data_IF_140821842479
#
_entry.id   IF_140821842479
#
_cell.length_a   1.000
_cell.length_b   1.000
_cell.length_c   1.000
_cell.angle_alpha   90.00
_cell.angle_beta   90.00
_cell.angle_gamma   90.00
#
_symmetry.space_group_name_H-M   'P 1'
#
loop_
_entity.id
_entity.type
_entity.pdbx_description
1 polymer ?
#
# COMPACT_ATOMS: atom_id res chain seq x y z
N UNK A 1 -8.95 4.63 13.70
CA UNK A 1 -10.09 3.92 12.39
C UNK A 1 -10.68 5.40 12.61
N UNK A 2 -11.69 5.95 11.59
CA UNK A 2 -12.87 6.84 11.56
C UNK A 2 -13.98 5.32 11.88
N UNK A 3 -13.78 4.98 10.61
CA UNK A 3 -15.13 4.30 9.86
C UNK A 3 -15.26 2.82 10.45
N UNK A 4 -14.36 2.48 11.43
CA UNK A 4 -14.16 1.01 11.87
C UNK A 4 -14.25 1.67 14.02
N UNK A 5 -15.00 1.66 14.48
CA UNK A 5 -14.92 2.09 16.01
C UNK A 5 -15.77 1.07 16.47
N UNK A 6 -15.69 0.61 17.91
CA UNK A 6 -17.13 0.44 18.74
C UNK A 6 -17.91 1.68 18.73
N UNK A 7 -19.56 0.27 18.72
CA UNK A 7 -20.26 1.48 19.18
C UNK A 7 -20.94 0.59 20.31
N UNK A 8 -21.20 1.05 22.10
CA UNK A 8 -20.68 0.00 23.40
C UNK A 8 -19.89 -0.94 23.08
N UNK A 9 -20.36 -2.06 23.36
CA UNK A 9 -19.46 -3.01 23.16
C UNK A 9 -19.13 -3.75 21.91
N UNK A 10 -19.53 -3.25 20.81
CA UNK A 10 -19.78 -4.12 19.32
C UNK A 10 -18.94 -3.23 18.67
N UNK A 11 -18.35 -4.03 17.70
CA UNK A 11 -17.13 -3.31 16.47
C UNK A 11 -18.38 -3.08 15.65
N UNK A 12 -18.31 -1.99 14.54
CA UNK A 12 -18.90 -1.61 13.33
C UNK A 12 -18.01 -1.59 12.29
N UNK A 13 -18.24 -1.52 11.20
CA UNK A 13 -17.35 -0.88 9.73
C UNK A 13 -18.19 -0.17 9.17
N UNK A 14 -18.55 1.34 9.89
CA UNK A 14 -19.68 2.45 9.06
C UNK A 14 -20.77 1.84 9.76
N UNK A 15 -21.98 1.57 9.25
CA UNK A 15 -23.15 1.24 10.06
C UNK A 15 -23.68 -0.39 10.15
N UNK A 16 -22.89 -1.01 9.77
CA UNK A 16 -23.05 -2.73 9.64
C UNK A 16 -21.95 -3.11 11.23
N UNK A 17 -22.84 -3.64 11.84
CA UNK A 17 -22.01 -4.64 13.04
C UNK A 17 -20.99 -5.94 12.05
N UNK A 18 -19.84 -6.09 12.61
CA UNK A 18 -19.04 -6.87 11.81
C UNK A 18 -19.70 -8.60 12.57
N UNK A 19 -19.80 -8.60 13.27
CA UNK A 19 -20.49 -9.66 13.69
C UNK A 19 -21.42 -10.72 13.02
N UNK A 20 -22.44 -9.46 12.57
CA UNK A 20 -23.31 -10.21 11.44
C UNK A 20 -22.95 -10.34 10.07
N UNK A 21 -21.96 -9.77 9.64
CA UNK A 21 -21.07 -9.84 8.42
C UNK A 21 -19.95 -10.99 8.56
N UNK A 22 -19.38 -11.43 9.80
CA UNK A 22 -18.79 -12.98 9.90
C UNK A 22 -19.72 -14.07 9.91
N UNK A 23 -20.87 -14.01 10.48
CA UNK A 23 -21.93 -15.22 10.59
C UNK A 23 -22.56 -15.62 9.02
N UNK A 24 -22.56 -14.06 8.25
CA UNK A 24 -23.52 -14.62 7.09
C UNK A 24 -22.31 -14.92 6.03
N UNK A 25 -21.17 -14.52 6.16
CA UNK A 25 -20.02 -14.70 5.21
C UNK A 25 -19.13 -15.69 5.61
N UNK A 26 -19.04 -15.95 6.63
CA UNK A 26 -18.43 -16.89 7.69
C UNK A 26 -16.75 -16.18 7.29
N UNK A 27 -15.88 -16.80 8.12
CA UNK A 27 -14.05 -16.21 8.10
C UNK A 27 -13.42 -17.31 7.81
N UNK A 28 -12.07 -16.82 7.45
CA UNK A 28 -11.68 -15.75 7.67
C UNK A 28 -12.57 -14.35 6.69
N UNK A 29 -12.57 -13.29 7.26
CA UNK A 29 -13.28 -12.40 6.27
C UNK A 29 -12.78 -11.00 6.12
N UNK A 30 -12.07 -10.77 4.96
CA UNK A 30 -11.91 -9.28 4.75
C UNK A 30 -12.98 -8.08 4.46
N UNK A 31 -13.20 -6.99 4.88
CA UNK A 31 -14.11 -5.93 5.26
C UNK A 31 -13.34 -4.91 4.68
N UNK A 32 -14.12 -3.94 4.14
CA UNK A 32 -13.52 -2.60 3.74
C UNK A 32 -14.24 -1.29 3.58
N UNK A 33 -14.04 -0.49 4.62
CA UNK A 33 -15.00 1.07 4.68
C UNK A 33 -14.99 1.92 3.23
N UNK A 34 -15.60 1.63 2.22
CA UNK A 34 -16.11 2.95 0.90
C UNK A 34 -15.88 4.33 1.43
N UNK A 35 -16.55 4.54 2.68
CA UNK A 35 -16.41 6.00 2.78
C UNK A 35 -14.70 6.42 3.75
N UNK A 36 -14.10 5.44 4.49
CA UNK A 36 -12.57 5.43 4.60
C UNK A 36 -11.79 5.67 3.64
N UNK A 37 -12.08 4.63 2.55
CA UNK A 37 -11.07 5.09 1.28
C UNK A 37 -11.40 6.18 0.66
N UNK A 38 -12.43 6.80 0.40
CA UNK A 38 -12.72 7.95 -0.26
C UNK A 38 -12.57 9.48 0.55
N UNK A 39 -12.70 9.38 1.82
CA UNK A 39 -12.11 10.52 2.93
C UNK A 39 -10.68 10.54 2.77
N UNK A 40 -9.76 9.14 3.11
CA UNK A 40 -8.39 9.39 3.03
C UNK A 40 -7.55 9.85 1.48
N UNK A 41 -8.47 9.82 0.28
CA UNK A 41 -8.03 9.91 -0.84
C UNK A 41 -8.18 11.33 -1.35
N UNK A 42 -9.79 11.90 -1.16
CA UNK A 42 -9.89 13.08 -0.65
C UNK A 42 -8.99 14.03 0.33
N UNK A 43 -8.88 13.88 1.23
CA UNK A 43 -8.10 14.09 2.40
C UNK A 43 -6.61 14.62 2.03
N UNK A 44 -5.90 13.51 1.34
CA UNK A 44 -4.75 13.61 0.17
C UNK A 44 -4.57 14.39 -0.61
N UNK A 45 -5.52 14.18 -1.32
CA UNK A 45 -5.71 15.66 -2.26
C UNK A 45 -5.65 16.95 -2.46
N UNK A 46 -6.28 16.74 -1.17
CA UNK A 46 -6.79 18.49 -1.26
C UNK A 46 -5.76 19.15 -0.74
N UNK A 47 -4.87 18.52 0.02
CA UNK A 47 -3.43 18.82 0.69
C UNK A 47 -2.24 19.34 -0.21
N UNK A 48 -3.18 19.39 -1.38
CA UNK A 48 -1.84 20.04 -2.89
C UNK A 48 -2.79 21.44 -3.30
N UNK A 49 -2.99 22.54 -2.42
CA UNK A 49 -3.23 24.07 -2.52
C UNK A 49 -2.43 24.39 -3.50
N UNK A 50 -3.04 24.78 -4.39
CA UNK A 50 -2.67 25.68 -5.53
C UNK A 50 -1.56 24.72 -6.58
N UNK A 51 -1.00 23.88 -6.24
CA UNK A 51 0.07 22.82 -6.77
C UNK A 51 -0.76 22.26 -7.83
N UNK A 52 0.20 22.22 -9.03
CA UNK A 52 -0.39 20.84 -10.57
C UNK A 52 -0.23 19.95 -9.63
N UNK A 53 -1.09 18.53 -9.41
CA UNK A 53 -0.70 17.43 -8.82
C UNK A 53 -1.35 16.39 -9.39
N UNK A 54 -0.79 15.09 -9.12
CA UNK A 54 -1.60 13.98 -9.34
C UNK A 54 -1.20 13.00 -7.93
N UNK A 55 -2.41 12.65 -7.66
CA UNK A 55 -2.31 10.91 -6.57
C UNK A 55 -2.61 10.13 -7.40
N UNK A 56 -1.33 9.27 -7.63
CA UNK A 56 -1.14 7.85 -8.16
C UNK A 56 -1.76 6.81 -7.26
N UNK A 57 -2.31 5.77 -7.33
CA UNK A 57 -3.15 5.15 -6.03
C UNK A 57 -2.13 3.62 -6.29
N UNK A 58 -0.86 3.26 -5.40
CA UNK A 58 -0.16 2.34 -5.84
C UNK A 58 -0.91 0.34 -5.73
N UNK A 59 -1.25 0.30 -6.94
CA UNK A 59 -1.94 -0.49 -6.42
C UNK A 59 -1.58 -2.57 -5.92
N UNK A 60 -0.59 -2.10 -6.01
CA UNK A 60 0.10 -3.01 -5.05
C UNK A 60 -0.13 -2.95 -3.81
N UNK A 61 -0.93 -1.99 -3.43
CA UNK A 61 -1.39 -1.97 -1.65
C UNK A 61 -2.71 -3.08 -1.70
N UNK A 62 -3.61 -3.26 -2.58
CA UNK A 62 -4.85 -3.61 -3.13
C UNK A 62 -5.14 -3.08 -4.25
N UNK A 63 -5.66 -4.42 -5.21
CA UNK A 63 -5.93 -4.43 -6.16
C UNK A 63 -7.04 -4.62 -6.67
N UNK A 64 -8.16 -5.23 -5.82
CA UNK A 64 -9.18 -5.26 -5.94
C UNK A 64 -10.16 -4.64 -6.78
N UNK A 65 -11.15 -4.95 -8.00
CA UNK A 65 -11.28 -4.31 -8.89
C UNK A 65 -12.60 -3.00 -8.00
N UNK A 66 -12.92 -3.44 -7.32
CA UNK A 66 -14.22 -2.74 -6.78
C UNK A 66 -13.81 -1.62 -6.19
N UNK A 67 -12.41 -1.67 -5.26
CA UNK A 67 -11.83 -0.94 -4.69
C UNK A 67 -11.26 0.44 -5.57
N UNK A 68 -10.44 -0.18 -6.68
CA UNK A 68 -9.90 0.49 -7.98
C UNK A 68 -11.23 1.51 -8.29
N UNK A 69 -11.90 0.48 -8.65
CA UNK A 69 -13.52 1.93 -9.34
C UNK A 69 -13.89 2.82 -8.29
N UNK A 70 -13.72 2.53 -6.60
CA UNK A 70 -14.13 3.48 -6.19
C UNK A 70 -12.76 4.75 -6.41
N UNK A 71 -11.73 4.14 -6.25
CA UNK A 71 -10.31 5.19 -6.17
C UNK A 71 -10.44 6.25 -8.00
N UNK A 72 -10.90 5.48 -9.17
CA UNK A 72 -10.70 5.79 -10.09
C UNK A 72 -11.94 6.59 -10.56
N UNK A 73 -12.93 6.75 -9.86
CA UNK A 73 -14.36 7.60 -9.59
C UNK A 73 -14.44 9.24 -8.79
N UNK A 74 -13.01 8.76 -8.41
CA UNK A 74 -12.61 10.46 -7.21
C UNK A 74 -11.40 10.94 -8.07
N UNK A 75 -10.82 10.28 -9.48
CA UNK A 75 -10.41 11.17 -10.36
C UNK A 75 -8.50 10.47 -9.77
N UNK A 76 -8.16 9.70 -9.10
CA UNK A 76 -6.81 8.91 -8.76
C UNK A 76 -6.55 8.87 -10.11
N UNK A 77 -4.78 8.82 -9.95
CA UNK A 77 -3.75 8.44 -11.12
C UNK A 77 -3.25 6.54 -10.81
N UNK A 78 -2.83 6.33 -11.56
CA UNK A 78 -2.76 4.70 -11.15
C UNK A 78 -1.02 4.70 -11.25
N UNK A 79 -0.27 3.91 -10.17
CA UNK A 79 0.97 3.15 -10.25
C UNK A 79 0.85 2.10 -10.57
N UNK A 80 1.10 1.61 -11.49
CA UNK A 80 1.21 -0.19 -11.56
C UNK A 80 2.61 -0.59 -11.82
N UNK A 81 2.69 -2.26 -11.60
CA UNK A 81 4.48 -2.42 -11.77
C UNK A 81 4.48 -4.27 -11.84
N UNK A 82 3.12 -3.84 -12.97
CA UNK A 82 3.41 -5.09 -14.19
C UNK A 82 1.71 -5.16 -15.12
N UNK A 83 1.70 -5.86 -16.27
CA UNK A 83 1.10 -6.14 -17.71
C UNK A 83 -0.57 -6.04 -16.42
N UNK A 84 0.14 -6.54 -15.31
CA UNK A 84 -1.43 -7.42 -15.05
C UNK A 84 -1.97 -6.24 -14.43
N UNK A 85 -1.37 -5.33 -13.52
CA UNK A 85 -1.69 -4.18 -12.58
C UNK A 85 -2.39 -3.42 -13.72
N UNK A 86 -1.83 -3.02 -14.81
CA UNK A 86 -1.99 -2.24 -15.91
C UNK A 86 -3.27 -2.40 -16.37
N UNK A 87 -3.84 -3.80 -16.72
CA UNK A 87 -5.38 -3.75 -17.32
C UNK A 87 -6.00 -4.05 -16.17
N UNK A 88 -5.83 -4.14 -14.86
CA UNK A 88 -6.88 -4.22 -13.88
C UNK A 88 -6.88 -2.68 -13.69
N UNK A 89 -6.10 -1.60 -13.65
CA UNK A 89 -6.37 -0.09 -13.69
C UNK A 89 -7.34 0.44 -14.85
N UNK A 90 -7.28 -0.34 -15.91
CA UNK A 90 -7.94 0.13 -17.51
C UNK A 90 -9.06 -0.08 -16.90
N UNK A 91 -9.09 -1.57 -16.97
CA UNK A 91 -10.58 -2.21 -16.31
C UNK A 91 -11.51 -1.48 -15.48
N UNK A 92 -10.92 -0.91 -14.63
CA UNK A 92 -11.50 -0.73 -13.39
C UNK A 92 -11.95 1.31 -13.32
N UNK A 93 -11.43 1.76 -14.98
CA UNK A 93 -11.54 3.15 -15.11
C UNK A 93 -10.59 4.03 -15.00
N UNK A 94 -9.67 3.66 -15.08
CA UNK A 94 -8.59 4.96 -14.92
C UNK A 94 -7.94 5.69 -16.34
N UNK A 95 -8.03 6.97 -16.36
CA UNK A 95 -7.63 7.53 -17.96
C UNK A 95 -6.05 7.02 -17.58
N UNK A 96 -5.76 6.15 -19.06
CA UNK A 96 -4.21 5.94 -19.32
C UNK A 96 -3.09 6.65 -19.19
N UNK A 97 -3.63 8.44 -19.24
CA UNK A 97 -3.41 9.09 -19.05
C UNK A 97 -2.94 10.34 -17.69
N UNK A 98 -3.03 9.33 -16.62
CA UNK A 98 -3.01 9.19 -15.43
C UNK A 98 -2.03 7.65 -15.04
N UNK A 99 -1.22 6.74 -15.49
CA UNK A 99 -1.21 6.14 -15.11
C UNK A 99 0.44 5.97 -15.19
N UNK A 100 1.06 5.99 -14.11
CA UNK A 100 2.91 5.67 -14.41
C UNK A 100 3.07 4.29 -13.69
N UNK A 101 4.07 3.52 -15.07
CA UNK A 101 4.53 2.14 -14.77
C UNK A 101 5.93 2.33 -14.16
N UNK A 102 5.86 1.62 -12.50
CA UNK A 102 6.80 1.93 -12.18
C UNK A 102 8.32 -0.03 -12.30
N UNK A 103 8.88 -0.03 -11.08
CA UNK A 103 9.31 -1.74 -10.80
C UNK A 103 10.79 -1.81 -12.07
N UNK A 104 11.44 -2.85 -10.97
CA UNK A 104 12.90 -3.00 -11.74
C UNK A 104 12.84 -4.15 -12.83
N UNK A 105 11.93 -4.91 -13.56
CA UNK A 105 11.39 -5.66 -14.06
C UNK A 105 10.54 -6.43 -15.52
N UNK A 106 10.04 -4.66 -16.13
CA UNK A 106 9.49 -4.46 -16.88
C UNK A 106 10.35 -5.31 -17.96
N UNK A 107 9.19 -6.25 -18.68
CA UNK A 107 9.35 -6.95 -19.68
C UNK A 107 9.01 -6.15 -21.25
N UNK A 108 9.78 -6.89 -22.41
CA UNK A 108 9.44 -6.41 -22.99
C UNK A 108 7.74 -6.08 -23.78
N UNK A 109 6.97 -7.56 -23.29
CA UNK A 109 5.78 -7.60 -23.51
C UNK A 109 5.02 -6.77 -23.13
N UNK A 110 5.07 -6.35 -21.86
CA UNK A 110 4.53 -5.28 -20.77
C UNK A 110 4.93 -3.98 -21.19
N UNK A 111 6.08 -3.56 -21.64
CA UNK A 111 6.34 -2.22 -22.41
C UNK A 111 5.87 -2.11 -23.56
N UNK A 112 5.49 -3.07 -24.39
CA UNK A 112 5.12 -3.17 -25.90
C UNK A 112 3.23 -2.51 -25.41
N UNK A 113 2.73 -3.54 -24.46
CA UNK A 113 1.37 -3.50 -23.99
C UNK A 113 0.60 -1.64 -23.42
N UNK A 114 2.00 -1.23 -22.85
CA UNK A 114 1.72 -0.41 -22.05
C UNK A 114 1.83 0.76 -22.95
N UNK A 115 2.61 1.03 -24.05
CA UNK A 115 2.76 1.86 -24.97
C UNK A 115 1.52 2.41 -25.73
N UNK A 116 1.11 0.60 -26.36
CA UNK A 116 -0.12 0.26 -26.69
C UNK A 116 -1.62 1.18 -26.16
N UNK A 117 -1.52 1.17 -24.76
CA UNK A 117 -2.70 1.40 -23.88
C UNK A 117 -2.21 3.08 -24.08
N UNK A 118 -1.38 4.00 -24.86
CA UNK A 118 -0.66 4.85 -24.29
C UNK A 118 -0.88 5.48 -22.66
N UNK A 119 -0.23 4.88 -21.95
CA UNK A 119 0.07 5.06 -20.62
C UNK A 119 0.73 7.09 -20.36
N UNK A 120 0.50 7.81 -19.16
CA UNK A 120 1.41 8.67 -19.31
C UNK A 120 2.96 8.50 -19.28
N UNK A 121 3.51 7.38 -18.26
CA UNK A 121 5.01 7.26 -18.65
C UNK A 121 5.34 5.99 -17.73
N UNK A 122 6.76 5.82 -18.20
CA UNK A 122 7.60 4.52 -17.57
C UNK A 122 8.40 5.04 -16.68
N UNK A 123 8.41 5.00 -15.04
CA UNK A 123 9.99 5.06 -14.54
C UNK A 123 10.85 4.24 -14.57
N UNK A 124 12.04 4.23 -15.26
CA UNK A 124 12.68 3.67 -16.07
C UNK A 124 13.86 3.47 -14.37
N UNK A 125 14.39 2.23 -14.48
CA UNK A 125 14.97 1.74 -13.32
C UNK A 125 16.69 1.87 -13.75
N UNK A 126 17.14 1.69 -14.81
CA UNK A 126 17.83 1.16 -14.86
C UNK A 126 18.22 1.77 -16.79
N UNK A 127 19.69 1.82 -17.54
CA UNK A 127 20.16 2.28 -18.91
C UNK A 127 19.26 0.79 -19.70
N UNK A 128 19.74 -0.11 -19.03
CA UNK A 128 19.63 -1.33 -19.72
C UNK A 128 17.77 -1.37 -20.47
N UNK A 129 16.97 -0.98 -19.44
CA UNK A 129 15.40 -0.58 -19.32
C UNK A 129 15.31 0.11 -20.40
N UNK A 130 15.86 1.38 -20.31
CA UNK A 130 15.99 2.77 -21.12
C UNK A 130 16.34 2.28 -22.95
N UNK A 131 16.86 1.53 -23.20
CA UNK A 131 17.23 0.40 -24.17
C UNK A 131 16.11 0.16 -24.75
N UNK A 132 15.57 -1.14 -23.81
CA UNK A 132 14.62 -1.36 -24.30
C UNK A 132 13.62 -1.10 -24.46
N UNK A 133 12.87 0.01 -23.67
CA UNK A 133 11.79 1.18 -24.27
C UNK A 133 11.74 1.96 -25.25
N UNK A 134 13.04 2.29 -25.46
CA UNK A 134 13.38 3.22 -27.03
C UNK A 134 13.18 2.20 -27.99
N UNK A 135 14.17 0.49 -28.01
CA UNK A 135 13.82 -0.21 -29.30
C UNK A 135 12.07 -0.65 -29.54
N UNK A 136 11.46 -0.80 -28.25
CA UNK A 136 9.99 -1.09 -28.29
C UNK A 136 9.12 0.19 -28.89
N UNK A 137 9.83 1.37 -28.64
CA UNK A 137 8.66 2.67 -28.95
C UNK A 137 9.26 2.68 -30.69
N UNK A 138 10.22 2.67 -30.72
CA UNK A 138 10.85 2.76 -32.33
C UNK A 138 10.18 1.59 -32.90
N UNK A 139 10.29 0.63 -33.00
CA UNK A 139 9.50 -0.74 -33.37
C UNK A 139 7.74 -0.12 -33.77
N UNK A 140 7.20 0.78 -32.54
CA UNK A 140 6.09 1.07 -32.99
C UNK A 140 5.64 2.11 -33.24
N UNK A 141 6.64 2.83 -33.94
CA UNK A 141 6.08 4.39 -34.34
C UNK A 141 5.90 5.28 -33.26
N UNK A 142 6.09 4.98 -32.05
CA UNK A 142 5.49 5.74 -31.00
C UNK A 142 6.59 6.55 -30.20
N UNK A 143 6.65 7.39 -29.44
CA UNK A 143 7.02 8.11 -28.36
C UNK A 143 6.80 7.48 -26.96
N UNK A 144 7.94 6.89 -26.33
CA UNK A 144 7.62 6.67 -24.95
C UNK A 144 8.02 7.67 -24.44
N UNK A 145 7.10 8.20 -23.46
CA UNK A 145 7.49 9.31 -22.35
C UNK A 145 8.07 8.43 -20.85
N UNK A 146 8.75 9.09 -20.67
CA UNK A 146 9.79 8.22 -19.54
C UNK A 146 9.99 9.83 -18.30
N UNK A 147 10.29 9.04 -17.05
CA UNK A 147 10.92 9.13 -15.27
C UNK A 147 12.22 8.34 -15.28
N UNK A 148 13.36 8.95 -15.06
CA UNK A 148 14.18 8.05 -14.50
C UNK A 148 13.95 8.30 -12.59
N UNK A 149 13.74 6.86 -12.53
CA UNK A 149 13.87 6.66 -11.01
C UNK A 149 15.36 6.69 -10.06
N UNK A 150 15.14 7.71 -9.68
CA UNK A 150 16.43 7.73 -9.17
C UNK A 150 16.87 7.68 -7.69
N UNK A 151 18.33 7.18 -7.05
CA UNK A 151 17.94 6.65 -5.70
C UNK A 151 19.24 8.00 -5.21
N UNK A 152 18.51 8.38 -4.27
CA UNK A 152 18.90 9.73 -3.73
C UNK A 152 20.22 9.17 -2.73
N UNK A 153 20.54 7.60 -2.43
CA UNK A 153 20.75 7.18 -1.19
C UNK A 153 20.70 7.36 0.50
N UNK A 154 19.05 7.66 0.50
CA UNK A 154 19.28 8.63 1.46
C UNK A 154 18.85 6.98 2.72
N UNK A 155 18.71 6.76 3.78
CA UNK A 155 17.98 6.27 4.38
C UNK A 155 16.93 6.80 5.06
N UNK A 156 16.02 5.28 4.91
CA UNK A 156 14.37 6.07 5.68
C UNK A 156 14.04 5.46 6.61
N UNK A 157 15.41 4.46 7.52
CA UNK A 157 14.63 4.14 8.73
C UNK A 157 13.74 2.98 8.95
N UNK A 158 13.59 2.76 7.47
CA UNK A 158 12.40 1.81 8.03
C UNK A 158 12.99 0.23 7.93
N UNK A 159 11.75 -0.62 7.88
CA UNK A 159 12.51 -2.11 7.94
C UNK A 159 13.65 -2.54 7.03
N UNK A 160 14.51 -3.26 6.78
CA UNK A 160 15.36 -3.51 5.78
C UNK A 160 14.31 -4.24 4.54
N UNK A 161 13.65 -4.85 4.66
CA UNK A 161 12.77 -5.17 3.29
C UNK A 161 11.80 -4.48 2.86
N UNK A 162 11.90 -3.05 3.13
CA UNK A 162 11.19 -2.38 2.49
C UNK A 162 11.74 -1.06 2.74
N UNK A 163 12.42 -0.91 2.77
CA UNK A 163 13.79 0.16 2.51
C UNK A 163 14.16 0.04 0.79
N UNK A 164 13.85 1.21 0.18
CA UNK A 164 14.46 1.20 -1.53
C UNK A 164 15.19 2.44 -1.66
N UNK A 165 15.81 3.44 -0.67
CA UNK A 165 16.09 4.49 -1.14
C UNK A 165 18.11 4.36 -1.09
N UNK A 166 18.17 3.37 -0.75
CA UNK A 166 19.64 2.94 -0.17
C UNK A 166 20.63 2.29 -1.74
N UNK A 167 21.69 2.61 -1.88
CA UNK A 167 22.48 2.25 -2.73
C UNK A 167 22.84 0.82 -3.22
N UNK A 168 22.27 0.27 -1.64
CA UNK A 168 22.81 -1.42 -1.79
C UNK A 168 21.43 -2.03 -2.09
N UNK A 169 20.48 -1.04 -2.60
CA UNK A 169 19.19 -1.81 -3.01
C UNK A 169 19.02 -2.37 -4.64
N UNK A 170 18.13 -2.98 -5.23
CA UNK A 170 17.79 -3.18 -6.99
C UNK A 170 17.25 -1.89 -7.50
N UNK A 171 16.81 -0.86 -6.71
CA UNK A 171 16.08 0.17 -7.25
C UNK A 171 16.61 1.12 -7.53
N UNK A 172 16.63 1.52 -8.61
CA UNK A 172 16.44 3.21 -9.13
C UNK A 172 18.17 3.20 -9.94
N UNK A 173 18.65 4.76 -10.73
CA UNK A 173 19.78 4.83 -11.00
C UNK A 173 20.62 5.97 -9.48
N UNK A 174 21.75 5.65 -9.60
CA UNK A 174 22.50 5.95 -8.59
C UNK A 174 22.44 7.18 -8.80
N UNK A 175 22.18 8.12 -7.82
CA UNK A 175 22.72 9.47 -7.61
C UNK A 175 23.53 10.11 -8.45
N UNK A 176 24.94 9.62 -8.83
CA UNK A 176 26.06 9.96 -9.26
C UNK A 176 26.20 10.02 -10.99
N UNK A 177 25.15 9.56 -11.37
CA UNK A 177 24.67 8.99 -12.68
C UNK A 177 23.23 10.03 -13.42
N UNK A 178 22.84 10.20 -12.34
CA UNK A 178 21.35 10.76 -12.76
C UNK A 178 22.14 11.97 -13.86
N UNK A 179 22.67 12.46 -14.26
CA UNK A 179 22.78 13.75 -14.96
C UNK A 179 23.44 13.19 -16.34
N UNK A 180 24.17 12.03 -16.71
CA UNK A 180 24.77 11.19 -17.48
C UNK A 180 23.38 10.76 -17.97
N UNK A 181 22.93 10.15 -17.63
CA UNK A 181 21.72 8.83 -17.64
C UNK A 181 20.70 9.98 -18.55
N UNK A 182 20.47 10.97 -17.88
CA UNK A 182 19.43 11.78 -18.79
C UNK A 182 19.66 12.31 -19.91
N UNK A 183 20.90 12.76 -19.84
CA UNK A 183 21.90 12.91 -21.20
C UNK A 183 22.24 12.93 -22.44
N UNK A 184 21.96 10.99 -22.12
CA UNK A 184 22.08 9.91 -22.67
C UNK A 184 20.72 9.83 -23.29
N UNK A 185 19.67 9.52 -22.54
CA UNK A 185 18.19 9.11 -22.95
C UNK A 185 17.71 10.53 -23.92
N UNK A 186 18.05 11.54 -24.13
CA UNK A 186 17.69 13.28 -24.28
C UNK A 186 18.67 12.48 -26.44
N UNK A 187 19.23 11.86 -26.41
CA UNK A 187 19.71 11.18 -27.87
C UNK A 187 18.86 10.52 -28.30
N UNK A 188 18.19 9.85 -27.67
CA UNK A 188 16.88 8.38 -28.26
C UNK A 188 16.02 8.99 -28.68
N UNK A 189 15.98 9.35 -29.85
CA UNK A 189 14.36 10.04 -30.67
C UNK A 189 12.88 9.48 -30.48
N UNK A 190 13.27 8.11 -29.89
CA UNK A 190 11.62 7.33 -29.79
C UNK A 190 11.20 8.10 -27.91
N UNK A 191 12.34 8.88 -27.65
CA UNK A 191 11.85 8.57 -25.82
C UNK A 191 11.48 10.27 -26.07
N UNK A 192 10.69 10.71 -24.54
CA UNK A 192 10.32 12.36 -24.34
C UNK A 192 10.57 11.88 -22.76
N UNK A 193 11.67 12.66 -22.30
CA UNK A 193 12.18 13.00 -21.13
C UNK A 193 10.85 13.52 -20.14
N UNK A 194 10.16 13.33 -19.83
CA UNK A 194 8.73 14.20 -18.48
C UNK A 194 8.69 14.09 -17.04
N UNK A 195 9.74 13.38 -16.57
CA UNK A 195 9.73 13.47 -15.54
C UNK A 195 11.08 12.91 -14.65
N UNK A 196 11.24 13.14 -13.11
CA UNK A 196 11.85 12.47 -12.40
C UNK A 196 11.09 11.81 -10.96
N UNK A 197 11.46 10.42 -11.08
CA UNK A 197 10.66 9.68 -9.99
C UNK A 197 11.68 9.31 -9.31
N UNK A 198 11.37 9.61 -7.69
CA UNK A 198 11.69 8.72 -6.68
C UNK A 198 11.08 7.93 -5.64
N UNK A 199 11.81 7.05 -4.89
CA UNK A 199 11.03 6.48 -3.69
C UNK A 199 11.61 5.65 -3.02
N UNK A 200 11.70 6.33 -1.31
CA UNK A 200 13.17 5.98 -0.72
C UNK A 200 12.96 4.60 0.55
N UNK A 201 11.46 4.14 0.51
CA UNK A 201 10.98 3.07 1.28
C UNK A 201 9.80 3.36 1.70
N UNK A 202 9.09 2.10 1.94
CA UNK A 202 7.47 2.23 2.80
C UNK A 202 7.38 1.70 4.33
N UNK A 203 6.44 2.99 4.65
CA UNK A 203 6.11 2.68 6.53
C UNK A 203 6.76 3.66 6.89
N UNK A 204 7.60 4.50 6.20
CA UNK A 204 8.10 6.12 6.68
C UNK A 204 7.49 6.27 7.58
N UNK A 205 8.00 6.55 9.09
CA UNK A 205 7.21 7.21 10.19
C UNK A 205 7.69 8.73 10.54
N UNK A 206 8.87 9.16 9.86
CA UNK A 206 9.51 10.64 9.81
C UNK A 206 9.47 11.56 8.64
N UNK A 207 9.53 12.49 8.69
CA UNK A 207 9.96 13.30 7.97
C UNK A 207 11.04 14.27 7.55
N UNK A 208 12.36 13.95 7.96
CA UNK A 208 13.43 14.02 7.57
C UNK A 208 13.96 13.16 6.83
N UNK A 209 13.91 12.40 6.13
CA UNK A 209 14.23 11.74 5.15
C UNK A 209 13.23 11.96 3.75
N UNK A 210 12.52 12.19 3.93
CA UNK A 210 11.49 12.90 2.91
C UNK A 210 12.09 14.55 2.46
N UNK A 211 12.16 15.28 3.64
CA UNK A 211 12.99 16.58 3.01
C UNK A 211 14.57 16.26 2.52
N UNK A 212 14.88 15.84 3.25
CA UNK A 212 16.20 15.19 2.68
C UNK A 212 16.21 14.83 0.97
N UNK A 213 15.17 14.06 0.91
CA UNK A 213 14.96 13.79 -0.80
C UNK A 213 14.24 14.90 -1.63
N UNK A 214 13.37 15.80 -1.11
CA UNK A 214 12.99 16.73 -2.08
C UNK A 214 14.33 17.64 -2.33
N UNK A 215 15.06 18.01 -1.30
CA UNK A 215 16.11 19.10 -1.54
C UNK A 215 17.19 18.18 -2.37
N UNK A 216 17.34 16.96 -2.06
CA UNK A 216 18.24 16.62 -3.52
C UNK A 216 17.41 17.02 -4.63
N UNK A 217 16.05 16.11 -4.71
CA UNK A 217 15.23 16.35 -6.00
C UNK A 217 15.33 18.24 -6.81
N UNK A 218 14.99 18.19 -6.01
CA UNK A 218 15.28 20.24 -6.67
C UNK A 218 16.48 20.71 -7.12
N UNK A 219 17.55 20.30 -6.34
CA UNK A 219 18.84 20.11 -6.91
C UNK A 219 19.21 19.87 -8.39
N UNK A 220 18.57 18.72 -8.32
CA UNK A 220 18.96 17.65 -9.92
C UNK A 220 18.36 18.60 -11.00
N UNK A 221 17.04 18.75 -10.25
CA UNK A 221 16.27 19.41 -11.60
C UNK A 221 16.78 20.76 -12.01
N UNK A 222 17.23 21.72 -10.92
CA UNK A 222 18.07 22.77 -11.41
C UNK A 222 19.26 22.08 -12.53
N UNK A 223 20.14 21.08 -12.42
CA UNK A 223 21.27 21.17 -12.60
C UNK A 223 20.77 20.40 -14.33
N UNK A 224 19.16 19.70 -14.44
CA UNK A 224 19.17 19.22 -15.34
C UNK A 224 18.43 20.02 -16.33
N UNK A 225 18.43 21.25 -15.56
CA UNK A 225 17.79 22.77 -16.68
C UNK A 225 19.04 22.67 -17.24
N UNK A 226 19.94 23.60 -16.06
CA UNK A 226 21.29 24.23 -16.71
C UNK A 226 22.24 23.04 -17.74
N UNK A 227 21.58 21.74 -18.34
CA UNK A 227 22.12 20.92 -19.37
C UNK A 227 20.98 21.21 -20.83
N UNK A 228 19.89 21.81 -20.39
CA UNK A 228 19.17 22.21 -21.47
C UNK A 228 18.05 21.25 -21.32
N UNK A 229 18.04 20.06 -20.02
CA UNK A 229 16.54 18.96 -19.85
C UNK A 229 16.06 19.65 -18.83
N UNK A 230 14.43 19.93 -19.67
CA UNK A 230 13.35 21.00 -19.13
C UNK A 230 12.16 19.69 -18.70
N UNK A 231 11.79 19.42 -17.35
CA UNK A 231 10.99 18.25 -16.59
C UNK A 231 9.80 19.34 -16.71
N UNK A 232 8.51 18.18 -16.77
CA UNK A 232 7.50 18.85 -16.68
C UNK A 232 6.84 18.13 -15.13
N UNK A 233 7.20 17.13 -14.20
CA UNK A 233 6.89 16.97 -13.39
C UNK A 233 7.84 15.78 -12.35
N UNK A 234 7.69 16.07 -10.78
CA UNK A 234 8.20 15.16 -10.13
C UNK A 234 7.57 13.86 -9.73
N UNK A 235 7.39 12.64 -9.64
CA UNK A 235 6.75 11.77 -9.10
C UNK A 235 7.22 11.70 -7.74
N UNK A 236 7.32 11.94 -6.49
CA UNK A 236 8.06 11.65 -5.41
C UNK A 236 7.78 10.27 -4.74
N UNK A 237 7.11 9.50 -5.43
CA UNK A 237 6.56 8.22 -5.04
C UNK A 237 5.76 7.96 -4.23
N UNK A 238 5.94 7.07 -2.98
CA UNK A 238 4.67 6.78 -1.58
C UNK A 238 5.83 7.04 -0.59
N UNK A 239 5.40 5.66 0.18
CA UNK A 239 6.14 5.20 1.63
C UNK A 239 5.70 5.79 2.40
N UNK A 240 4.71 6.89 2.52
CA UNK A 240 4.00 7.45 4.18
C UNK A 240 3.63 6.11 5.35
N UNK A 241 4.23 6.57 6.21
CA UNK A 241 3.94 5.31 6.83
C UNK A 241 2.22 5.58 7.77
N UNK A 242 1.79 4.73 8.65
CA UNK A 242 0.40 4.53 9.19
C UNK A 242 0.39 4.29 10.61
N UNK A 243 -0.26 4.56 11.47
CA UNK A 243 -0.74 4.05 13.02
C UNK A 243 -1.27 2.59 12.50
N UNK A 244 -0.47 1.64 13.07
CA UNK A 244 -0.60 0.53 13.39
C UNK A 244 -1.74 -0.07 14.87
N UNK A 245 -0.24 0.79 16.29
CA UNK A 245 -0.81 0.74 17.08
C UNK A 245 -2.22 1.42 17.33
N UNK A 246 -3.44 1.44 18.19
CA UNK A 246 -4.23 1.95 19.16
C UNK A 246 -4.99 2.47 17.79
N UNK A 247 -5.65 1.34 16.95
CA UNK A 247 -6.02 1.90 15.71
C UNK A 247 -7.60 2.08 15.75
N UNK A 248 -8.11 1.14 16.87
CA UNK A 248 -9.59 1.59 17.58
C UNK A 248 -9.12 1.85 19.21
N UNK A 249 -10.14 2.36 19.83
CA UNK A 249 -9.42 2.32 21.19
C UNK A 249 -11.52 2.23 22.08
N UNK A 250 -11.29 1.34 23.13
CA UNK A 250 -12.27 1.53 24.21
C UNK A 250 -11.95 1.21 25.42
N UNK A 251 -12.54 1.20 26.55
CA UNK A 251 -12.03 1.42 27.61
C UNK A 251 -11.48 -0.37 28.71
N UNK A 252 -12.25 -1.07 27.82
CA UNK A 252 -11.74 -2.48 28.18
C UNK A 252 -10.98 -3.44 27.11
N UNK A 253 -10.45 -2.05 26.61
CA UNK A 253 -8.84 -3.12 25.53
C UNK A 253 -7.72 -2.53 26.50
N UNK A 254 -6.75 -3.50 26.05
CA UNK A 254 -5.42 -3.06 26.75
C UNK A 254 -4.79 -1.97 26.08
N UNK A 255 -4.27 -0.98 27.25
CA UNK A 255 -3.49 0.02 26.81
C UNK A 255 -2.23 -0.07 26.40
N UNK A 256 -2.21 -0.40 24.78
CA UNK A 256 -1.13 -0.57 24.44
C UNK A 256 -0.02 0.78 24.70
N UNK A 257 1.22 0.37 25.24
CA UNK A 257 2.27 1.66 25.54
C UNK A 257 2.32 2.29 23.56
N UNK A 258 2.25 3.49 23.92
CA UNK A 258 2.08 4.43 22.47
C UNK A 258 3.76 4.30 21.64
N UNK A 259 3.63 3.80 21.09
CA UNK A 259 5.33 3.51 19.69
C UNK A 259 5.67 4.90 20.22
N UNK A 260 6.81 5.17 20.38
CA UNK A 260 7.45 6.60 20.90
C UNK A 260 7.14 7.65 20.49
N UNK A 261 6.48 7.65 18.89
CA UNK A 261 6.50 8.71 18.16
C UNK A 261 4.91 8.33 17.90
N UNK A 262 4.34 9.97 17.14
CA UNK A 262 2.76 9.87 16.87
C UNK A 262 3.57 9.55 15.03
N UNK A 263 2.94 8.96 14.10
CA UNK A 263 3.76 8.78 12.88
C UNK A 263 2.45 10.11 12.08
N UNK A 264 3.40 10.88 11.70
CA UNK A 264 3.00 11.84 10.96
C UNK A 264 2.13 11.18 9.61
N UNK A 265 0.60 12.41 9.83
CA UNK A 265 -0.46 12.16 8.71
C UNK A 265 0.13 12.38 7.03
N UNK A 266 0.38 12.25 5.81
CA UNK A 266 0.34 12.13 4.58
C UNK A 266 0.30 13.82 4.60
N UNK A 267 -1.02 14.49 4.91
CA UNK A 267 -0.86 15.80 4.75
C UNK A 267 0.13 16.79 6.03
N UNK A 268 0.39 16.41 6.57
CA UNK A 268 1.85 16.34 7.61
C UNK A 268 2.91 16.60 6.99
N UNK A 269 3.29 15.02 6.14
CA UNK A 269 4.20 15.19 5.34
C UNK A 269 4.44 16.31 4.06
N UNK A 270 3.01 16.54 3.52
CA UNK A 270 2.80 17.06 2.16
C UNK A 270 3.35 18.41 2.59
N UNK A 271 2.75 19.28 3.71
CA UNK A 271 2.71 20.56 4.51
C UNK A 271 4.41 20.51 4.24
N UNK A 272 5.07 19.86 5.01
CA UNK A 272 6.56 20.00 5.05
C UNK A 272 7.67 19.75 3.26
N UNK A 273 7.07 19.07 2.87
CA UNK A 273 7.45 18.98 1.33
C UNK A 273 7.36 20.10 -0.10
N UNK A 274 5.85 20.26 0.02
CA UNK A 274 5.45 20.69 -1.10
C UNK A 274 5.94 22.69 -1.24
N UNK A 275 6.86 23.08 -0.11
CA UNK A 275 7.06 24.39 -0.05
C UNK A 275 8.17 24.49 -1.29
N UNK A 276 9.09 22.95 -0.90
CA UNK A 276 10.67 22.61 -0.73
C UNK A 276 10.58 22.36 -2.63
N UNK A 277 9.40 21.73 -3.31
CA UNK A 277 9.22 20.75 -4.53
C UNK A 277 8.73 21.83 -5.62
N UNK A 278 7.83 23.27 -4.71
CA UNK A 278 7.17 23.82 -5.88
C UNK A 278 8.14 24.84 -5.86
N UNK A 279 9.19 25.34 -5.55
CA UNK A 279 10.26 25.86 -6.34
C UNK A 279 10.97 25.60 -7.40
N UNK A 280 10.77 24.18 -7.86
CA UNK A 280 11.06 23.85 -9.13
C UNK A 280 9.98 23.90 -10.53
N UNK A 281 8.84 24.57 -10.45
CA UNK A 281 7.64 25.02 -11.41
C UNK A 281 7.07 23.66 -11.74
N UNK A 282 7.33 22.49 -11.10
CA UNK A 282 6.98 20.96 -11.67
C UNK A 282 5.73 20.83 -11.49
N UNK A 283 4.83 19.81 -11.80
CA UNK A 283 3.45 19.22 -11.45
C UNK A 283 4.16 18.25 -10.15
N UNK A 284 3.87 18.17 -9.08
CA UNK A 284 3.70 17.34 -8.11
C UNK A 284 3.29 15.58 -8.21
N UNK A 285 3.37 14.91 -8.19
CA UNK A 285 3.33 13.38 -8.09
C UNK A 285 3.34 12.59 -6.62
N UNK A 286 2.43 11.97 -6.21
CA UNK A 286 2.86 10.60 -5.28
C UNK A 286 2.11 9.96 -5.50
N UNK A 287 2.61 8.42 -5.11
CA UNK A 287 2.33 7.07 -5.62
C UNK A 287 1.60 6.67 -3.83
N UNK A 288 1.35 7.30 -3.41
CA UNK A 288 0.56 6.62 -1.53
C UNK A 288 -0.50 4.87 -2.39
N UNK A 289 -0.24 4.29 -1.49
CA UNK A 289 -0.79 2.58 -1.61
C UNK A 289 -1.53 2.75 0.21
N UNK A 290 -0.24 2.26 0.90
CA UNK A 290 -1.02 1.86 2.55
C UNK A 290 -1.66 2.81 3.15
N UNK A 291 -0.95 4.88 3.04
CA UNK A 291 -1.79 5.51 3.19
C UNK A 291 -3.42 6.21 3.33
N UNK A 292 -3.87 5.25 2.21
CA UNK A 292 -5.17 5.45 1.93
C UNK A 292 -5.83 3.48 2.05
N UNK A 293 -5.38 2.82 1.91
CA UNK A 293 -5.96 1.69 1.98
C UNK A 293 -5.92 0.95 3.37
N UNK A 294 -4.91 1.33 3.97
CA UNK A 294 -4.12 0.13 5.17
C UNK A 294 -5.39 0.35 6.63
N UNK A 295 -6.00 1.24 6.65
CA UNK A 295 -6.56 1.60 7.86
C UNK A 295 -7.93 1.36 7.75
N UNK A 296 -8.46 1.60 5.94
CA UNK A 296 -9.73 1.56 5.31
C UNK A 296 -10.19 -0.34 5.81
N UNK A 297 -9.30 -1.00 5.82
CA UNK A 297 -9.34 -2.65 5.77
C UNK A 297 -9.01 -3.31 7.21
N UNK A 298 -9.89 -4.79 7.66
CA UNK A 298 -9.55 -5.49 8.81
C UNK A 298 -9.62 -6.63 8.52
N UNK A 299 -9.24 -8.29 8.91
CA UNK A 299 -9.57 -9.06 8.71
C UNK A 299 -10.37 -9.41 10.03
N UNK A 300 -11.34 -10.28 9.49
CA UNK A 300 -12.36 -11.05 11.05
C UNK A 300 -11.77 -12.51 11.00
N UNK A 301 -11.82 -12.84 11.95
CA UNK A 301 -11.48 -14.64 12.19
C UNK A 301 -11.74 -14.82 13.73
N UNK A 302 -12.52 -16.31 13.43
CA UNK A 302 -12.53 -17.04 14.16
C UNK A 302 -11.81 -17.97 15.49
N UNK A 303 -12.45 -17.87 16.49
CA UNK A 303 -11.70 -18.49 17.50
C UNK A 303 -11.65 -19.62 17.21
N UNK A 304 -10.88 -20.83 16.92
CA UNK A 304 -11.14 -22.12 17.07
C UNK A 304 -11.19 -22.78 18.36
N UNK A 305 -10.16 -22.86 19.02
CA UNK A 305 -9.77 -23.13 20.02
C UNK A 305 -9.10 -22.25 20.84
N UNK A 306 -8.21 -22.78 22.48
CA UNK A 306 -7.49 -22.02 23.04
C UNK A 306 -6.63 -23.10 23.39
N UNK A 307 -5.67 -23.08 23.51
CA UNK A 307 -4.56 -23.64 24.29
C UNK A 307 -3.69 -23.51 25.27
N UNK A 308 -3.67 -24.08 26.24
CA UNK A 308 -2.70 -23.51 28.08
C UNK A 308 -1.24 -24.83 27.62
N UNK A 309 -0.15 -24.43 27.49
CA UNK A 309 1.02 -25.15 27.73
C UNK A 309 1.92 -24.34 28.74
N UNK A 310 2.63 -25.20 29.63
CA UNK A 310 2.91 -24.67 30.87
C UNK A 310 3.99 -23.14 30.69
N UNK A 311 4.43 -22.95 29.69
CA UNK A 311 4.73 -21.90 29.21
C UNK A 311 4.63 -20.77 28.64
N UNK A 312 3.15 -20.76 27.53
CA UNK A 312 2.35 -20.35 26.82
C UNK A 312 0.63 -20.58 27.21
N UNK A 313 0.39 -19.44 26.49
CA UNK A 313 -1.39 -19.21 26.15
C UNK A 313 -1.28 -19.18 24.75
N UNK A 314 -2.24 -19.94 23.81
CA UNK A 314 -1.98 -20.11 22.17
C UNK A 314 -3.67 -19.65 22.26
N UNK A 315 -4.36 -18.36 21.67
CA UNK A 315 -5.53 -18.33 20.79
C UNK A 315 -4.72 -18.79 19.51
N UNK A 316 -5.91 -20.29 18.92
CA UNK A 316 -5.80 -20.58 17.89
C UNK A 316 -6.99 -20.07 16.75
N UNK A 317 -6.97 -19.35 15.55
CA UNK A 317 -8.12 -18.88 14.76
C UNK A 317 -7.93 -19.91 13.58
N UNK A 318 -9.27 -19.86 12.74
CA UNK A 318 -9.15 -19.85 10.94
C UNK A 318 -8.61 -19.24 10.34
N UNK A 319 -8.00 -17.99 10.56
CA UNK A 319 -7.32 -17.06 9.23
C UNK A 319 -5.72 -17.83 9.83
N UNK A 320 -4.88 -17.31 8.95
CA UNK A 320 -3.29 -17.40 9.05
C UNK A 320 -2.51 -16.39 8.09
N UNK A 321 -1.16 -16.93 7.95
CA UNK A 321 -0.20 -16.46 7.63
C UNK A 321 -0.56 -16.32 5.43
N UNK A 322 -1.66 -16.97 5.43
CA UNK A 322 -1.87 -17.43 3.95
C UNK A 322 -3.08 -16.58 3.97
N UNK A 323 -3.51 -15.94 4.97
CA UNK A 323 -4.78 -14.71 4.40
C UNK A 323 -3.64 -13.63 5.04
N UNK A 324 -2.96 -13.52 6.17
CA UNK A 324 -2.46 -11.92 6.06
C UNK A 324 -0.69 -12.10 6.28
N UNK A 325 -0.08 -11.96 5.73
CA UNK A 325 1.39 -12.84 5.62
C UNK A 325 2.41 -11.78 6.31
N UNK A 326 1.66 -10.70 6.41
CA UNK A 326 2.57 -9.51 7.14
C UNK A 326 3.09 -9.79 8.75
N UNK A 327 2.48 -10.28 9.51
CA UNK A 327 3.39 -10.52 10.75
C UNK A 327 4.21 -11.34 10.83
N UNK A 328 3.79 -12.59 9.55
CA UNK A 328 5.22 -13.89 9.62
C UNK A 328 6.50 -13.36 8.82
N UNK A 329 6.47 -12.13 7.81
CA UNK A 329 7.03 -11.89 6.87
C UNK A 329 8.15 -10.63 7.52
N UNK A 330 7.35 -9.86 8.28
CA UNK A 330 7.95 -8.78 8.65
C UNK A 330 8.18 -7.95 10.18
N UNK A 331 7.03 -8.96 10.74
CA UNK A 331 6.97 -9.35 12.27
C UNK A 331 6.05 -7.74 12.03
N UNK A 332 5.25 -7.80 11.13
CA UNK A 332 4.53 -6.41 11.13
C UNK A 332 3.45 -6.96 12.68
N UNK A 333 3.24 -5.28 13.29
CA UNK A 333 1.99 -5.11 14.06
C UNK A 333 1.09 -4.95 13.21
N UNK A 334 0.11 -5.73 14.49
CA UNK A 334 -1.54 -5.47 13.81
C UNK A 334 -1.96 -5.30 15.19
N UNK A 335 -3.00 -4.10 15.36
CA UNK A 335 -3.77 -4.32 17.05
C UNK A 335 -5.37 -5.72 16.36
N UNK A 336 -5.27 -6.02 17.34
CA UNK A 336 -6.39 -7.16 17.47
C UNK A 336 -7.15 -7.17 18.74
N UNK A 337 -8.49 -6.95 18.24
CA UNK A 337 -9.53 -6.76 19.11
C UNK A 337 -10.71 -7.44 19.08
N UNK A 338 -11.11 -7.91 19.92
CA UNK A 338 -12.90 -8.94 19.75
C UNK A 338 -14.09 -7.78 18.94
N UNK A 339 -14.58 -8.97 18.00
CA UNK A 339 -16.00 -7.59 17.69
C UNK A 339 -16.98 -7.57 18.70
N UNK A 340 -17.20 -8.91 19.91
CA UNK A 340 -17.96 -8.08 21.15
C UNK A 340 -16.88 -7.98 22.11
N UNK A 341 -17.12 -7.01 22.67
CA UNK A 341 -16.86 -6.97 24.30
C UNK A 341 -17.27 -7.43 25.52
N UNK A 342 -16.87 -8.95 25.78
CA UNK A 342 -17.90 -9.36 27.25
C UNK A 342 -17.24 -9.70 28.24
N UNK A 343 -16.05 -9.14 27.89
CA UNK A 343 -15.23 -9.30 29.54
C UNK A 343 -14.33 -8.16 29.61
N UNK A 344 -14.01 -7.72 30.57
CA UNK A 344 -12.60 -6.83 31.20
C UNK A 344 -11.46 -7.90 31.37
N UNK A 345 -11.72 -8.73 31.50
CA UNK A 345 -10.39 -9.68 31.73
C UNK A 345 -9.09 -10.20 30.84
N UNK A 346 -7.83 -9.96 30.72
CA UNK A 346 -7.07 -9.57 29.74
C UNK A 346 -6.08 -10.58 30.30
N UNK A 347 -5.48 -11.53 29.27
CA UNK A 347 -4.48 -12.51 29.34
C UNK A 347 -3.34 -12.52 27.71
N UNK A 348 -2.31 -13.02 28.46
CA UNK A 348 -0.55 -12.58 27.52
C UNK A 348 -0.82 -13.96 26.79
N UNK A 349 -1.10 -13.93 25.48
CA UNK A 349 -1.16 -15.14 24.66
C UNK A 349 -0.79 -14.62 23.18
N UNK A 350 -0.13 -16.15 22.40
CA UNK A 350 0.00 -15.67 20.88
C UNK A 350 -1.04 -16.16 20.18
N UNK A 351 -1.54 -15.59 19.55
CA UNK A 351 -2.35 -15.91 18.33
C UNK A 351 -1.67 -16.30 17.02
N UNK A 352 -2.42 -17.45 16.90
CA UNK A 352 -1.84 -18.14 15.52
C UNK A 352 -3.01 -18.84 14.93
N UNK A 353 -2.30 -19.19 13.60
CA UNK A 353 -3.05 -19.93 12.80
C UNK A 353 -3.18 -21.39 12.55
N UNK A 354 -3.81 -21.89 11.61
CA UNK A 354 -4.10 -23.39 11.56
C UNK A 354 -3.00 -23.79 10.39
N UNK A 355 -1.75 -23.07 9.71
CA UNK A 355 -0.63 -23.06 9.16
C UNK A 355 0.34 -24.86 9.57
N UNK A 356 0.32 -25.55 8.74
CA UNK A 356 1.50 -25.96 9.43
C UNK A 356 3.37 -25.62 9.43
N UNK A 357 3.18 -24.53 9.96
CA UNK A 357 3.95 -23.78 9.93
C UNK A 357 4.73 -22.97 11.33
N UNK A 358 5.90 -22.76 12.18
CA UNK A 358 5.86 -21.69 13.45
C UNK A 358 5.44 -20.74 13.11
N UNK A 359 5.72 -20.10 11.93
CA UNK A 359 6.13 -19.05 11.81
C UNK A 359 4.28 -18.16 11.53
N UNK A 360 3.45 -19.37 11.52
CA UNK A 360 2.07 -18.67 11.21
C UNK A 360 1.47 -18.00 12.79
N UNK A 361 1.46 -17.26 13.06
CA UNK A 361 1.06 -16.03 13.81
C UNK A 361 0.32 -14.65 13.21
N UNK A 362 -0.41 -14.01 13.88
CA UNK A 362 -1.02 -12.95 14.04
C UNK A 362 0.17 -12.01 15.12
N UNK A 363 -0.24 -12.79 16.29
CA UNK A 363 0.50 -12.18 17.59
C UNK A 363 1.34 -12.92 18.70
N UNK A 364 2.14 -12.32 19.16
CA UNK A 364 3.11 -13.17 20.07
C UNK A 364 3.84 -12.60 21.45
N UNK A 365 3.35 -12.91 22.31
CA UNK A 365 3.29 -12.43 23.46
C UNK A 365 2.03 -10.93 24.20
N UNK A 366 1.29 -11.00 23.33
CA UNK A 366 0.17 -10.38 22.95
C UNK A 366 -0.70 -10.09 24.25
N UNK A 367 -1.09 -9.00 25.02
CA UNK A 367 -2.33 -8.75 25.82
C UNK A 367 -3.78 -8.54 25.31
N UNK A 368 -4.11 -9.40 25.38
CA UNK A 368 -5.69 -9.17 24.43
C UNK A 368 -7.08 -9.43 25.82
N UNK A 369 -8.06 -9.48 25.25
CA UNK A 369 -9.10 -9.45 25.96
C UNK A 369 -9.27 -11.08 25.78
N UNK A 370 -9.50 -11.35 27.25
CA UNK A 370 -9.90 -13.23 27.03
C UNK A 370 -10.69 -13.71 26.47
N UNK A 371 -10.60 -14.50 25.31
CA UNK A 371 -11.03 -15.28 24.23
C UNK A 371 -11.25 -16.22 24.48
N UNK A 372 -12.49 -16.72 24.03
CA UNK A 372 -13.04 -18.38 23.72
C UNK A 372 -13.33 -19.22 22.41
N UNK A 373 -13.67 -20.55 22.68
CA UNK A 373 -13.87 -20.61 21.35
C UNK A 373 -15.08 -20.47 20.29
N UNK A 374 -15.32 -20.22 19.38
CA UNK A 374 -16.21 -19.47 18.86
C UNK A 374 -16.90 -17.97 18.57
N UNK A 375 -15.45 -17.32 19.57
CA UNK A 375 -15.33 -15.92 19.59
C UNK A 375 -14.71 -15.61 18.34
N UNK A 376 -14.92 -14.05 18.17
CA UNK A 376 -14.40 -13.12 16.83
C UNK A 376 -13.52 -12.09 17.11
N UNK A 377 -12.69 -12.24 16.36
CA UNK A 377 -11.34 -11.22 16.29
C UNK A 377 -11.20 -10.77 15.23
N UNK A 378 -11.00 -8.96 15.12
CA UNK A 378 -10.82 -8.35 14.24
C UNK A 378 -8.93 -7.88 14.44
N UNK A 379 -8.61 -8.64 13.13
CA UNK A 379 -6.71 -8.07 12.49
C UNK A 379 -7.23 -6.77 12.00
N UNK A 380 -6.73 -5.51 13.20
CA UNK A 380 -6.78 -4.32 12.27
C UNK A 380 -5.81 -3.95 11.36
N UNK A 381 -6.42 -2.79 10.48
CA UNK A 381 -5.16 -2.16 9.52
C UNK A 381 -4.63 -3.44 8.64
N UNK A 382 -5.80 -4.04 8.10
CA UNK A 382 -5.00 -4.84 7.23
C UNK A 382 -5.50 -4.73 5.66
N UNK A 383 -6.13 -3.58 5.34
CA UNK A 383 -6.29 -3.45 3.76
C UNK A 383 -5.05 -3.00 2.80
N UNK A 384 -3.93 -2.72 3.42
CA UNK A 384 -2.50 -2.41 2.32
C UNK A 384 -2.05 -3.89 2.76
N UNK A 385 -1.37 -4.43 1.61
CA UNK A 385 -0.61 -5.58 1.74
C UNK A 385 -1.08 -7.01 2.38
N UNK A 386 -2.82 -6.75 2.68
CA UNK A 386 -3.49 -7.71 3.24
C UNK A 386 -3.95 -9.11 2.22
N UNK A 387 -5.08 -8.63 1.50
CA UNK A 387 -5.50 -9.39 0.49
C UNK A 387 -4.44 -10.01 -0.44
N UNK A 388 -3.78 -8.51 -0.75
CA UNK A 388 -2.85 -8.74 -2.05
C UNK A 388 -1.29 -9.53 -1.61
N UNK A 389 -1.06 -10.09 -1.06
CA UNK A 389 -0.10 -11.07 -0.55
C UNK A 389 -0.67 -12.50 -0.10
N UNK A 390 -2.06 -12.79 0.16
CA UNK A 390 -2.63 -13.95 0.35
C UNK A 390 -2.34 -14.81 -0.93
N UNK A 391 -2.43 -16.54 -0.26
CA UNK A 391 -2.02 -17.40 -1.24
C UNK A 391 -3.13 -18.57 -0.39
N UNK A 392 -3.06 -19.66 -1.37
CA UNK A 392 -3.52 -21.18 -1.08
C UNK A 392 -2.09 -21.99 -0.74
N UNK A 393 -1.29 -21.38 0.19
CA UNK A 393 -0.91 -22.34 1.02
C UNK A 393 -1.69 -23.34 2.00
N UNK A 394 -1.02 -24.47 2.53
CA UNK A 394 -1.61 -25.56 2.72
C UNK A 394 -2.99 -25.68 2.21
N UNK A 395 -3.12 -25.87 1.08
CA UNK A 395 -4.15 -25.70 0.01
C UNK A 395 -5.82 -25.01 0.66
N UNK A 396 -5.41 -23.89 1.55
CA UNK A 396 -6.49 -23.31 2.10
C UNK A 396 -7.33 -22.20 1.06
N UNK A 397 -8.50 -22.12 0.72
CA UNK A 397 -9.15 -21.61 -0.08
C UNK A 397 -8.83 -19.78 0.62
N UNK A 398 -9.01 -18.86 -0.09
CA UNK A 398 -8.61 -17.35 -0.39
C UNK A 398 -10.11 -16.65 0.77
N UNK A 399 -10.20 -16.02 1.26
CA UNK A 399 -11.03 -15.47 2.03
C UNK A 399 -11.85 -14.63 1.42
N UNK A 400 -13.36 -14.26 1.34
CA UNK A 400 -13.83 -13.34 0.57
C UNK A 400 -13.55 -12.11 1.15
N UNK A 401 -14.07 -10.78 -0.07
CA UNK A 401 -13.45 -10.03 0.92
C UNK A 401 -15.49 -9.10 0.23
N UNK A 402 -15.31 -8.02 1.33
CA UNK A 402 -16.46 -7.24 1.70
C UNK A 402 -16.47 -5.41 1.75
N UNK A 403 -16.78 -5.27 0.38
CA UNK A 403 -17.38 -3.55 1.02
C UNK A 403 -18.22 -3.19 1.57
N UNK A 404 -18.58 -2.04 2.69
CA UNK A 404 -19.30 -1.35 3.06
C UNK A 404 -19.13 -0.29 2.79
N UNK A 405 -20.49 0.53 2.59
CA UNK A 405 -21.10 1.82 2.19
C UNK A 405 -22.08 2.30 3.02
N UNK A 406 -22.11 3.03 4.71
CA UNK A 406 -23.08 2.64 4.86
C UNK A 406 -23.64 2.05 5.70
N UNK A 407 -25.16 1.98 5.35
CA UNK A 407 -25.76 0.69 5.98
C UNK A 407 -25.59 -0.56 4.53
N UNK A 408 -25.15 -0.36 3.39
CA UNK A 408 -24.93 -1.61 2.37
C UNK A 408 -23.65 -2.22 2.65
N UNK A 409 -23.76 -3.29 2.17
CA UNK A 409 -22.77 -4.22 1.76
C UNK A 409 -22.88 -4.69 0.55
N UNK A 410 -21.65 -4.83 -0.08
CA UNK A 410 -21.38 -5.60 -1.32
C UNK A 410 -19.94 -6.98 -1.12
N UNK A 411 -19.98 -7.72 -1.62
CA UNK A 411 -19.20 -8.76 -2.10
C UNK A 411 -18.40 -8.37 -3.17
N UNK A 412 -16.98 -8.19 -2.89
CA UNK A 412 -16.29 -7.76 -3.73
C UNK A 412 -15.65 -8.39 -4.62
N UNK A 413 -15.13 -10.34 -3.67
CA UNK A 413 -15.01 -11.16 -3.81
C UNK A 413 -15.31 -12.34 -3.16
N UNK A 414 -15.97 -12.82 -4.14
CA UNK A 414 -16.24 -14.42 -3.12
C UNK A 414 -15.73 -15.13 -2.73
N UNK A 415 -16.02 -15.62 -1.64
CA UNK A 415 -14.68 -16.85 -0.83
C UNK A 415 -14.65 -17.75 -1.97
N UNK A 416 -12.97 -17.95 -2.25
CA UNK A 416 -12.69 -19.28 -3.17
C UNK A 416 -13.30 -20.40 -2.71
N UNK A 417 -13.73 -21.47 -3.29
CA UNK A 417 -13.95 -22.52 -3.05
C UNK A 417 -12.94 -23.99 -2.68
N UNK A 418 -13.10 -24.92 -2.48
CA UNK A 418 -11.82 -25.94 -2.55
C UNK A 418 -11.92 -26.33 -3.85
N UNK A 419 -12.93 -26.84 -4.79
CA UNK A 419 -13.06 -26.72 -6.56
C UNK A 419 -12.38 -26.22 -7.03
N UNK A 420 -11.90 -24.91 -6.61
CA UNK A 420 -11.30 -23.88 -7.22
C UNK A 420 -10.01 -23.90 -7.17
N UNK A 421 -9.46 -24.80 -6.46
CA UNK A 421 -7.66 -25.04 -6.26
C UNK A 421 -6.94 -25.69 -6.68
N UNK A 422 -7.31 -26.11 -7.92
CA UNK A 422 -6.62 -26.25 -9.08
C UNK A 422 -6.11 -25.88 -10.48
#
# INVERSE_FOLDING_TARGET
MKYISYKENILYCEDIQLGELAEEYGTPLYVYSKNQIVEKYRTLNGAFTDTSHLVCYALKANANHHILQVLATEGAGADVVSAGELYLALKAGFSPDKIVFAGVGKREDEIEYALQQNIFSFNVESVSELHTISRVAHRLGKKARISFRINPDIDAQSHPYITTGLQSTKFGIEASKAIEVYTHAATLSALELVGVHTHIGSQITKVEPFIATANYIVGLVGKLREAGINLTHIDFGGGFGVQYTNAVSHEALPQEEPSNSKVPTPEEFLTALLPILQTTGCSIWIEPGRSIIADAGILITRVISTKDNSSKKFVIVDGGMNDLLRPSLYQAYHQIVPLSINTYEHEKVDVVGPICESSDFFARDRLLAKSNAGDYLAVLTTGAYGFALSSNYNGRPRPAEILVNGDRVRVIRPRQKIEDLD
#
